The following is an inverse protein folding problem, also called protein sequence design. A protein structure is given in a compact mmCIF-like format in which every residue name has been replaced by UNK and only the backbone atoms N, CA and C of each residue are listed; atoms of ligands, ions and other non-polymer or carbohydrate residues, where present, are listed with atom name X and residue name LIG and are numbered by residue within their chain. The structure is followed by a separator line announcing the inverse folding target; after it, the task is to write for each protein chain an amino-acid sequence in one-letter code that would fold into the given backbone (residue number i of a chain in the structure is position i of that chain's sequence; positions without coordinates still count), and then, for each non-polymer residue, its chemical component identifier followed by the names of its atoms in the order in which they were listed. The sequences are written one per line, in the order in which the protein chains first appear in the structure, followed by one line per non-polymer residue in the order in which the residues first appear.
data_IF_313078560889
#
_entry.id   IF_313078560889
#
_cell.length_a   1.000
_cell.length_b   1.000
_cell.length_c   1.000
_cell.angle_alpha   90.00
_cell.angle_beta   90.00
_cell.angle_gamma   90.00
#
_symmetry.space_group_name_H-M   'P 1'
#
loop_
_entity.id
_entity.type
_entity.pdbx_description
1 polymer ?
#
# COMPACT_ATOMS: atom_id res chain seq x y z
N UNK A 1 1.96 2.26 19.60
CA UNK A 1 0.73 2.97 20.32
C UNK A 1 0.58 3.99 19.11
N UNK A 2 -0.58 3.85 18.53
CA UNK A 2 -0.79 4.69 16.92
C UNK A 2 -1.07 6.20 17.54
N UNK A 3 -0.94 6.25 18.57
CA UNK A 3 -1.06 7.97 19.47
C UNK A 3 0.77 8.37 19.27
N UNK A 4 1.46 7.86 19.23
CA UNK A 4 2.91 8.36 19.29
C UNK A 4 3.39 8.60 17.43
N UNK A 5 2.45 8.24 16.52
CA UNK A 5 3.05 8.64 15.52
C UNK A 5 3.00 9.60 15.06
N UNK A 6 3.81 10.15 13.89
CA UNK A 6 4.24 11.36 13.50
C UNK A 6 2.95 11.74 13.01
N UNK A 7 2.65 12.60 13.07
CA UNK A 7 1.46 13.73 12.51
C UNK A 7 1.05 13.77 10.99
N UNK A 8 2.29 13.96 10.33
CA UNK A 8 2.48 14.43 8.98
C UNK A 8 2.32 13.04 8.33
N UNK A 9 2.38 11.41 8.84
CA UNK A 9 2.23 10.31 8.22
C UNK A 9 0.98 9.78 8.24
N UNK A 10 0.49 9.28 6.96
CA UNK A 10 -0.43 8.35 6.90
C UNK A 10 -0.21 7.21 6.28
N UNK A 11 -0.79 5.97 6.67
CA UNK A 11 -0.72 5.08 6.20
C UNK A 11 -1.90 4.41 5.05
N UNK A 12 -1.46 4.05 4.00
CA UNK A 12 -2.74 3.39 3.24
C UNK A 12 -2.49 2.01 3.38
N UNK A 13 -3.13 1.26 2.77
CA UNK A 13 -3.34 0.11 2.85
C UNK A 13 -4.11 -0.90 1.15
N UNK A 14 -3.12 -1.24 0.72
CA UNK A 14 -3.81 -1.87 -0.81
C UNK A 14 -4.71 -3.31 0.02
N UNK A 15 -6.08 -2.96 -0.29
CA UNK A 15 -6.55 -4.66 0.40
C UNK A 15 -7.29 -5.60 -0.63
N UNK A 16 -6.95 -6.85 -0.21
CA UNK A 16 -7.91 -7.87 -1.47
C UNK A 16 -9.14 -7.78 -1.51
N UNK A 17 -10.07 -7.61 -0.38
CA UNK A 17 -11.34 -6.92 -0.89
C UNK A 17 -12.14 -6.02 -0.77
N UNK A 18 -11.25 -4.85 -0.36
CA UNK A 18 -11.45 -3.58 -0.14
C UNK A 18 -10.65 -2.61 -1.15
N UNK A 19 -9.83 -2.88 -1.87
CA UNK A 19 -8.85 -2.20 -3.09
C UNK A 19 -8.03 -1.64 -2.15
N UNK A 20 -8.06 0.17 -1.76
CA UNK A 20 -7.90 1.08 -1.03
C UNK A 20 -8.01 1.57 -0.12
N UNK A 21 -7.71 1.13 1.23
CA UNK A 21 -8.09 1.53 2.94
C UNK A 21 -7.30 2.73 3.89
N UNK A 22 -7.42 3.53 4.27
CA UNK A 22 -6.39 4.09 5.52
C UNK A 22 -6.52 3.49 6.64
N UNK A 23 -5.66 3.62 7.58
CA UNK A 23 -5.43 2.89 8.80
C UNK A 23 -6.44 3.31 9.50
N UNK A 24 -7.18 4.57 9.58
CA UNK A 24 -8.06 4.64 10.28
C UNK A 24 -9.49 4.00 10.04
N UNK A 25 -9.65 3.46 9.08
CA UNK A 25 -10.60 2.87 8.40
C UNK A 25 -11.82 1.60 9.41
N UNK A 26 -12.74 1.41 9.61
CA UNK A 26 -13.28 0.65 10.22
C UNK A 26 -13.57 -0.50 9.31
N UNK A 27 -13.36 -1.96 9.40
CA UNK A 27 -13.05 -2.59 8.32
C UNK A 27 -13.86 -4.18 9.17
N UNK A 28 -14.65 -4.52 8.30
CA UNK A 28 -14.82 -5.88 8.67
C UNK A 28 -13.74 -7.25 9.15
N UNK A 29 -13.80 -8.14 9.33
CA UNK A 29 -12.28 -9.08 9.78
C UNK A 29 -12.87 -9.89 7.93
N UNK A 30 -12.08 -10.13 7.07
CA UNK A 30 -12.29 -11.02 5.99
C UNK A 30 -10.64 -11.86 5.94
N UNK A 31 -10.47 -12.79 5.12
CA UNK A 31 -9.30 -13.67 4.90
C UNK A 31 -8.68 -13.81 3.61
N UNK A 32 -8.99 -12.73 2.94
CA UNK A 32 -8.48 -12.34 1.66
C UNK A 32 -7.30 -11.68 1.34
N UNK A 33 -6.43 -12.55 0.29
CA UNK A 33 -5.18 -11.70 -0.04
C UNK A 33 -5.64 -11.29 -1.52
N UNK A 34 -4.36 -10.45 -2.08
CA UNK A 34 -4.39 -9.85 -3.55
C UNK A 34 -3.85 -11.03 -4.12
N UNK A 35 -3.03 -12.11 -3.95
CA UNK A 35 -2.56 -13.68 -4.65
C UNK A 35 -3.75 -14.09 -4.58
N UNK A 36 -4.99 -14.41 -4.16
CA UNK A 36 -5.46 -15.25 -4.01
C UNK A 36 -6.50 -14.99 -5.29
N UNK A 37 -6.40 -16.62 -5.83
CA UNK A 37 -7.62 -16.63 -6.51
C UNK A 37 -8.80 -16.53 -6.53
N UNK A 38 -9.80 -16.58 -7.15
CA UNK A 38 -11.21 -16.12 -6.94
C UNK A 38 -12.37 -16.25 -8.24
N UNK A 39 -12.67 -17.50 -8.54
CA UNK A 39 -13.38 -17.42 -9.49
C UNK A 39 -14.71 -16.56 -9.20
N UNK A 40 -15.18 -15.71 -10.38
CA UNK A 40 -14.96 -15.96 -11.77
C UNK A 40 -13.68 -14.78 -12.34
N UNK A 41 -13.39 -14.14 -11.18
CA UNK A 41 -12.38 -12.57 -11.03
C UNK A 41 -11.21 -12.84 -11.71
N UNK A 42 -10.71 -14.21 -11.67
CA UNK A 42 -9.41 -14.52 -11.40
C UNK A 42 -8.49 -14.15 -10.02
N UNK A 43 -7.12 -13.85 -10.47
CA UNK A 43 -6.65 -13.33 -9.57
C UNK A 43 -6.47 -11.58 -8.97
N UNK A 44 -6.99 -11.77 -7.62
CA UNK A 44 -7.51 -10.67 -6.83
C UNK A 44 -6.91 -9.20 -7.39
N UNK A 45 -5.62 -9.24 -7.58
CA UNK A 45 -4.63 -8.22 -7.50
C UNK A 45 -5.03 -8.06 -9.24
N UNK A 46 -4.41 -8.91 -10.36
CA UNK A 46 -4.79 -8.44 -11.50
C UNK A 46 -6.10 -8.17 -11.84
N UNK A 47 -7.31 -8.18 -10.99
CA UNK A 47 -8.54 -7.69 -11.11
C UNK A 47 -8.78 -6.35 -10.77
N UNK A 48 -8.19 -5.94 -9.66
CA UNK A 48 -8.26 -4.94 -9.15
C UNK A 48 -7.30 -4.32 -9.85
N UNK A 49 -6.63 -4.33 -10.19
CA UNK A 49 -5.49 -3.77 -11.50
C UNK A 49 -6.86 -3.38 -12.75
N UNK A 50 -7.00 -4.16 -13.14
CA UNK A 50 -8.32 -3.89 -14.03
C UNK A 50 -9.44 -3.21 -13.80
N UNK A 51 -9.19 -3.02 -12.48
CA UNK A 51 -11.01 -2.12 -11.85
C UNK A 51 -10.44 -0.93 -11.70
N UNK A 52 -8.89 -0.68 -12.21
CA UNK A 52 -8.44 0.87 -11.60
C UNK A 52 -8.18 1.27 -10.84
N UNK A 53 -7.91 0.51 -9.72
CA UNK A 53 -6.88 0.70 -8.31
C UNK A 53 -6.05 1.95 -8.78
N UNK A 54 -4.97 1.63 -9.20
CA UNK A 54 -3.90 2.57 -9.52
C UNK A 54 -4.34 3.91 -9.77
N UNK A 55 -5.49 3.67 -10.61
CA UNK A 55 -5.92 5.23 -10.92
C UNK A 55 -6.36 6.15 -9.46
N UNK A 56 -7.26 5.41 -8.68
CA UNK A 56 -7.74 5.33 -7.54
C UNK A 56 -6.27 6.45 -6.43
N UNK A 57 -5.43 5.41 -6.26
CA UNK A 57 -4.74 5.71 -5.43
C UNK A 57 -3.95 7.19 -6.31
N UNK A 58 -3.52 7.01 -7.78
CA UNK A 58 -2.90 8.21 -7.91
C UNK A 58 -3.84 9.59 -7.92
N UNK A 59 -5.18 9.65 -7.76
CA UNK A 59 -6.00 10.10 -7.27
C UNK A 59 -6.27 10.74 -5.98
N UNK A 60 -5.64 9.61 -5.11
CA UNK A 60 -5.63 9.77 -3.64
C UNK A 60 -4.76 11.13 -3.57
N UNK A 61 -3.34 10.39 -3.98
CA UNK A 61 -2.26 10.99 -3.87
C UNK A 61 -1.74 12.53 -4.04
N UNK A 62 -2.51 12.89 -5.62
CA UNK A 62 -2.57 13.74 -6.06
C UNK A 62 -3.62 15.05 -5.27
N UNK A 63 -4.85 14.24 -4.56
CA UNK A 63 -5.78 15.17 -3.63
C UNK A 63 -5.12 15.27 -2.48
N UNK A 64 -4.22 14.31 -1.70
CA UNK A 64 -3.33 14.96 -0.48
C UNK A 64 -1.96 15.95 -0.39
N UNK A 65 -1.33 15.67 -1.57
CA UNK A 65 0.19 15.90 -1.96
C UNK A 65 0.95 15.55 -1.14
N UNK A 66 1.37 14.37 -1.09
CA UNK A 66 2.53 14.17 -0.25
C UNK A 66 3.86 14.37 -0.32
N UNK A 67 4.22 15.09 0.60
CA UNK A 67 5.96 15.09 -0.40
C UNK A 67 6.56 13.66 -0.13
N UNK A 68 6.34 12.89 0.06
CA UNK A 68 6.90 11.23 0.17
C UNK A 68 5.96 10.44 0.02
N UNK A 69 5.86 9.58 -0.77
CA UNK A 69 5.50 8.34 -0.94
C UNK A 69 6.10 6.80 -0.33
N UNK A 70 5.87 5.93 0.49
CA UNK A 70 6.93 4.91 0.81
C UNK A 70 6.23 3.82 0.30
N UNK A 71 6.43 3.16 -0.80
CA UNK A 71 6.12 2.11 -0.96
C UNK A 71 6.87 0.66 -0.30
N UNK A 72 6.33 -0.27 0.63
CA UNK A 72 6.70 -1.12 1.38
C UNK A 72 5.82 -2.04 1.12
N UNK A 73 4.95 -2.17 -0.16
CA UNK A 73 4.43 -3.58 -0.53
C UNK A 73 4.91 -4.63 -1.03
N UNK A 74 4.02 -5.53 -0.54
CA UNK A 74 4.67 -6.96 -1.70
C UNK A 74 4.59 -7.15 -2.44
N UNK A 75 5.20 -7.53 -3.65
CA UNK A 75 5.07 -7.71 -5.17
C UNK A 75 3.45 -8.00 -5.67
N UNK A 76 2.68 -8.87 -4.80
CA UNK A 76 1.77 -9.52 -4.89
C UNK A 76 0.41 -8.21 -4.56
N UNK A 77 0.22 -7.37 -3.98
CA UNK A 77 -0.19 -6.20 -3.70
C UNK A 77 0.59 -5.17 -4.22
N UNK A 78 1.94 -4.81 -5.04
CA UNK A 78 2.32 -4.30 -5.79
C UNK A 78 1.92 -4.07 -7.03
N UNK A 79 1.66 -5.15 -7.57
CA UNK A 79 0.89 -5.70 -8.96
C UNK A 79 -0.57 -4.67 -8.98
N UNK A 80 -1.35 -4.72 -7.63
CA UNK A 80 -2.72 -4.59 -7.57
C UNK A 80 -2.90 -3.07 -8.18
N UNK A 81 -1.74 -2.26 -8.02
CA UNK A 81 -1.82 -0.62 -8.09
C UNK A 81 -0.58 -0.23 -8.79
N UNK A 82 0.49 -1.02 -9.72
CA UNK A 82 1.21 -0.99 -10.83
C UNK A 82 0.97 0.42 -11.96
N UNK A 83 1.62 1.19 -11.73
CA UNK A 83 2.08 2.25 -12.77
C UNK A 83 1.18 3.46 -11.63
N UNK A 84 0.96 3.63 -10.46
CA UNK A 84 0.15 4.38 -9.84
C UNK A 84 0.67 5.71 -9.35
N UNK A 85 1.84 5.66 -10.10
CA UNK A 85 3.17 7.01 -9.69
C UNK A 85 3.63 7.63 -11.13
N UNK A 86 2.64 6.94 -12.41
CA UNK A 86 2.60 7.66 -13.11
C UNK A 86 1.92 8.83 -13.58
N UNK A 87 2.20 10.18 -13.66
CA UNK A 87 2.01 11.33 -14.10
C UNK A 87 1.56 12.16 -12.29
N UNK A 88 2.43 11.65 -11.42
CA UNK A 88 2.32 12.77 -9.97
C UNK A 88 3.50 13.51 -10.22
N UNK A 89 2.73 14.85 -9.84
CA UNK A 89 4.27 15.65 -9.65
C UNK A 89 4.42 16.28 -8.45
N UNK A 90 6.02 16.47 -8.48
CA UNK A 90 6.07 17.22 -7.11
C UNK A 90 5.87 15.94 -5.36
N UNK A 91 5.82 14.58 -5.94
CA UNK A 91 5.52 14.00 -4.59
C UNK A 91 7.11 12.83 -5.11
N UNK A 92 7.78 12.85 -4.44
CA UNK A 92 9.30 11.30 -4.15
C UNK A 92 8.44 10.50 -3.86
N UNK A 93 8.43 8.98 -4.80
CA UNK A 93 8.20 7.91 -4.61
C UNK A 93 9.66 7.03 -4.14
N UNK A 94 9.27 6.24 -3.39
CA UNK A 94 10.31 5.65 -2.38
C UNK A 94 10.02 4.18 -2.31
N UNK A 95 10.78 3.05 -3.34
CA UNK A 95 10.06 1.99 -3.41
C UNK A 95 11.37 1.25 -2.61
N UNK A 96 10.88 0.80 -1.47
CA UNK A 96 11.65 -0.01 -0.35
C UNK A 96 11.17 -2.11 -0.42
N UNK A 97 11.78 -2.23 -1.21
CA UNK A 97 11.71 -4.03 -1.13
C UNK A 97 12.83 -4.58 -0.53
N UNK A 98 12.77 -5.69 0.30
CA UNK A 98 13.29 -6.94 0.74
C UNK A 98 13.72 -7.80 -0.13
N UNK A 99 14.95 -8.00 -1.34
CA UNK A 99 14.94 -9.37 -1.78
C UNK A 99 15.61 -10.09 -1.36
N UNK A 100 15.22 -11.72 -1.55
CA UNK A 100 15.81 -13.10 -1.10
C UNK A 100 15.38 -13.20 -0.07
N UNK A 101 14.21 -12.71 1.11
CA UNK A 101 13.36 -12.69 2.38
C UNK A 101 12.71 -13.63 2.44
N UNK A 102 12.05 -14.05 1.32
CA UNK A 102 10.82 -14.80 1.69
C UNK A 102 9.94 -14.10 1.83
N UNK A 103 8.90 -14.93 2.98
CA UNK A 103 8.64 -14.86 4.18
C UNK A 103 9.19 -13.52 5.26
N UNK A 104 10.18 -13.74 5.34
CA UNK A 104 11.04 -13.34 6.40
C UNK A 104 10.91 -11.66 5.70
N UNK A 105 10.55 -11.05 4.81
CA UNK A 105 10.31 -10.19 4.31
C UNK A 105 8.89 -9.16 5.20
N UNK A 106 8.17 -9.79 5.52
CA UNK A 106 6.51 -9.79 5.96
C UNK A 106 7.20 -8.72 7.37
N UNK A 107 8.10 -9.60 8.30
CA UNK A 107 8.18 -8.77 9.45
C UNK A 107 9.45 -7.60 9.23
N UNK A 108 10.25 -7.28 8.61
CA UNK A 108 10.76 -6.15 7.97
C UNK A 108 9.79 -4.95 7.43
N UNK A 109 9.19 -5.32 6.58
CA UNK A 109 8.22 -4.72 6.35
C UNK A 109 7.43 -3.84 7.53
N UNK A 110 7.09 -4.74 8.33
CA UNK A 110 6.20 -4.40 9.45
C UNK A 110 6.73 -3.14 10.34
N UNK A 111 9.00 -3.53 10.50
CA UNK A 111 9.51 -3.02 11.29
C UNK A 111 9.96 -1.90 10.65
N UNK A 112 9.70 -1.40 9.57
CA UNK A 112 10.14 -0.13 8.54
C UNK A 112 8.94 0.90 8.90
N UNK A 113 8.13 0.45 8.41
CA UNK A 113 7.20 0.97 8.68
C UNK A 113 6.45 1.65 10.18
N UNK A 114 6.76 1.23 10.72
CA UNK A 114 6.78 1.26 12.31
C UNK A 114 7.94 2.08 12.72
N UNK A 115 9.30 2.48 12.07
CA UNK A 115 10.10 3.70 12.32
C UNK A 115 9.45 4.65 11.33
N UNK A 116 9.29 4.93 10.41
CA UNK A 116 8.85 5.84 9.68
C UNK A 116 7.48 6.55 10.45
N UNK A 117 6.76 5.53 11.01
CA UNK A 117 5.42 6.81 11.63
C UNK A 117 6.08 7.04 13.37
N UNK A 118 6.56 6.53 13.92
CA UNK A 118 7.61 7.21 14.94
C UNK A 118 8.08 8.57 14.71
N UNK A 119 9.14 8.19 13.65
CA UNK A 119 10.14 9.37 13.06
C UNK A 119 9.46 10.13 12.20
N UNK A 120 8.90 10.20 11.39
CA UNK A 120 8.41 10.34 10.01
C UNK A 120 9.61 10.60 9.22
N UNK A 121 10.52 9.83 9.21
CA UNK A 121 11.80 10.13 8.65
C UNK A 121 11.64 8.25 7.74
N UNK A 122 12.10 8.74 6.35
CA UNK A 122 12.47 7.74 5.52
C UNK A 122 13.73 7.72 5.52
#
# INVERSE_FOLDING_TARGET
MWEKRDPGVEVLIVSGLLGLIASRDTIPTYAHSMAEPMPPLGKLNRWWHAQGLPEILRAYLDSTRPATVVDLLSLEYREAVDGFAEGLKGVRVEVIDFPRLGRGSQPRRGERAAEILRTGKV
#
